data_IF_287753748107
#
_entry.id   IF_287753748107
#
_cell.length_a   1.000
_cell.length_b   1.000
_cell.length_c   1.000
_cell.angle_alpha   90.00
_cell.angle_beta   90.00
_cell.angle_gamma   90.00
#
_symmetry.space_group_name_H-M   'P 1'
#
loop_
_entity.id
_entity.type
_entity.pdbx_description
1 polymer ?
#
# COMPACT_ATOMS: atom_id res chain seq x y z
N UNK A 1 4.39 19.48 22.72
CA UNK A 1 4.03 18.24 21.43
C UNK A 1 4.64 17.48 21.14
N UNK A 2 4.34 16.32 20.80
CA UNK A 2 5.41 15.26 20.38
C UNK A 2 4.89 15.04 18.91
N UNK A 3 6.05 15.01 18.05
CA UNK A 3 6.12 14.34 16.64
C UNK A 3 6.63 13.34 16.50
N UNK A 4 7.21 12.59 16.72
CA UNK A 4 7.62 11.25 16.29
C UNK A 4 6.67 10.22 16.12
N UNK A 5 7.09 9.76 15.37
CA UNK A 5 6.74 8.33 14.65
C UNK A 5 7.16 7.16 15.89
N UNK A 6 6.04 6.50 15.99
CA UNK A 6 6.13 5.22 16.92
C UNK A 6 7.14 4.34 16.41
N UNK A 7 7.65 3.40 16.83
CA UNK A 7 8.72 2.44 16.19
C UNK A 7 7.80 0.90 15.44
N UNK A 8 6.68 1.08 15.80
CA UNK A 8 5.89 0.13 15.01
C UNK A 8 5.55 1.02 13.69
N UNK A 9 5.58 1.87 13.77
CA UNK A 9 5.19 3.13 12.52
C UNK A 9 6.27 3.21 11.27
N UNK A 10 7.12 3.64 11.97
CA UNK A 10 8.17 3.19 11.63
C UNK A 10 8.82 2.12 10.64
N UNK A 11 8.74 0.86 11.57
CA UNK A 11 9.07 -0.57 10.29
C UNK A 11 7.51 -0.15 9.41
N UNK A 12 6.64 -0.20 9.98
CA UNK A 12 5.34 -0.04 8.68
C UNK A 12 5.75 0.86 7.41
N UNK A 13 6.61 1.78 7.79
CA UNK A 13 6.64 3.09 6.81
C UNK A 13 7.83 2.44 6.33
N UNK A 14 8.86 1.58 6.43
CA UNK A 14 10.05 0.45 5.73
C UNK A 14 9.43 -0.23 5.16
N UNK A 15 8.84 -0.81 5.23
CA UNK A 15 7.62 -2.18 4.70
C UNK A 15 7.01 -1.26 3.33
N UNK A 16 6.58 -0.64 3.27
CA UNK A 16 5.66 0.28 2.45
C UNK A 16 6.70 0.84 1.55
N UNK A 17 7.73 1.66 2.32
CA UNK A 17 8.94 2.25 1.11
C UNK A 17 9.24 0.90 0.12
N UNK A 18 9.90 0.02 0.65
CA UNK A 18 10.07 -1.18 -0.08
C UNK A 18 8.93 -1.90 -1.13
N UNK A 19 7.78 -2.05 -0.81
CA UNK A 19 6.76 -2.00 -1.84
C UNK A 19 6.64 -1.03 -2.76
N UNK A 20 6.64 0.39 -2.63
CA UNK A 20 6.54 1.75 -2.90
C UNK A 20 7.44 1.32 -4.42
N UNK A 21 8.66 1.26 -3.92
CA UNK A 21 9.84 0.77 -4.86
C UNK A 21 9.61 -0.27 -6.03
N UNK A 22 9.44 -1.38 -5.71
CA UNK A 22 9.23 -2.18 -6.48
C UNK A 22 7.87 -1.51 -7.28
N UNK A 23 6.79 -1.32 -6.90
CA UNK A 23 5.40 -0.95 -7.95
C UNK A 23 5.81 -0.17 -8.25
N UNK A 24 6.79 1.23 -8.35
CA UNK A 24 7.38 1.74 -8.90
C UNK A 24 8.44 1.28 -10.52
N UNK A 25 8.77 0.61 -10.67
CA UNK A 25 9.39 -0.35 -11.49
C UNK A 25 8.39 -0.46 -12.62
N UNK A 26 7.09 -0.57 -12.29
CA UNK A 26 6.06 -0.99 -13.13
C UNK A 26 4.98 0.35 -13.69
N UNK A 27 5.31 0.82 -12.92
CA UNK A 27 3.78 2.19 -12.79
C UNK A 27 3.09 2.46 -13.85
N UNK A 28 4.62 2.91 -14.91
CA UNK A 28 4.44 3.35 -16.42
C UNK A 28 3.92 2.57 -17.37
N UNK A 29 4.28 1.50 -17.39
CA UNK A 29 3.43 0.37 -18.24
C UNK A 29 2.15 0.35 -17.73
N UNK A 30 1.72 -0.39 -16.60
CA UNK A 30 0.09 -0.13 -16.34
C UNK A 30 -0.37 1.24 -16.65
N UNK A 31 0.34 2.71 -16.70
CA UNK A 31 -0.70 3.49 -16.63
C UNK A 31 -0.79 3.78 -18.27
N UNK A 32 0.40 3.38 -19.27
CA UNK A 32 0.11 3.46 -20.53
C UNK A 32 -0.32 2.51 -20.86
N UNK A 33 -0.35 1.21 -20.28
CA UNK A 33 -1.38 0.28 -20.77
C UNK A 33 -3.18 0.19 -20.40
N UNK A 34 -3.26 1.09 -19.87
CA UNK A 34 -4.54 0.77 -19.13
C UNK A 34 -4.80 -0.53 -18.29
N UNK A 35 -3.57 -0.85 -17.76
CA UNK A 35 -3.87 -2.46 -17.34
C UNK A 35 -3.86 -2.53 -15.73
N UNK A 36 -4.27 -3.90 -14.99
CA UNK A 36 -4.48 -3.85 -13.48
C UNK A 36 -3.26 -4.16 -13.21
N UNK A 37 -2.79 -3.60 -11.71
CA UNK A 37 -1.08 -4.33 -11.29
C UNK A 37 -1.72 -5.37 -10.31
N UNK A 38 -1.92 -6.98 -10.88
CA UNK A 38 -2.34 -7.33 -10.32
C UNK A 38 -0.89 -8.19 -9.00
N UNK A 39 0.13 -8.12 -9.67
CA UNK A 39 1.49 -8.39 -9.12
C UNK A 39 1.33 -7.74 -7.77
N UNK A 40 0.97 -6.57 -7.79
CA UNK A 40 0.91 -5.06 -6.61
C UNK A 40 -0.01 -5.53 -5.00
N UNK A 41 -1.08 -6.08 -5.60
CA UNK A 41 -2.15 -6.65 -4.69
C UNK A 41 -1.42 -8.13 -4.24
N UNK A 42 -1.13 -8.88 -5.35
CA UNK A 42 -0.68 -9.89 -4.25
C UNK A 42 0.26 -9.63 -3.61
N UNK A 43 1.50 -8.88 -3.94
CA UNK A 43 2.45 -8.28 -2.74
C UNK A 43 2.06 -7.82 -1.58
N UNK A 44 0.67 -6.95 -1.87
CA UNK A 44 0.29 -6.46 -0.20
C UNK A 44 -0.37 -7.78 0.07
N UNK A 45 -0.90 -8.46 -0.50
CA UNK A 45 -1.32 -9.71 0.36
C UNK A 45 -0.39 -10.62 1.22
N UNK A 46 0.39 -10.70 0.41
CA UNK A 46 1.41 -11.81 1.08
C UNK A 46 2.29 -10.62 2.70
N UNK A 47 2.30 -9.62 2.69
CA UNK A 47 2.91 -8.66 3.71
C UNK A 47 1.73 -8.13 4.40
N UNK A 48 0.71 -8.81 4.31
CA UNK A 48 -0.29 -8.89 5.59
C UNK A 48 -1.17 -7.11 5.14
N UNK A 49 -0.64 -6.49 4.33
CA UNK A 49 -1.23 -5.36 4.20
C UNK A 49 -2.74 -4.80 4.21
N UNK A 50 -3.99 -5.74 4.22
CA UNK A 50 -5.31 -6.19 3.83
C UNK A 50 -5.97 -5.75 5.27
N UNK A 51 -5.15 -6.32 6.22
CA UNK A 51 -5.26 -6.89 7.47
C UNK A 51 -4.53 -5.80 8.34
N UNK A 52 -4.19 -4.67 8.59
CA UNK A 52 -3.35 -4.03 9.05
C UNK A 52 -4.49 -3.53 10.33
N UNK A 53 -5.91 -2.79 9.64
CA UNK A 53 -6.41 -1.99 10.64
C UNK A 53 -7.28 -2.97 11.58
N UNK A 54 -7.47 -4.18 11.27
CA UNK A 54 -8.43 -5.53 11.77
C UNK A 54 -7.77 -5.62 13.41
N UNK A 55 -8.63 -5.89 13.86
CA UNK A 55 -8.61 -6.28 15.54
C UNK A 55 -7.34 -7.83 15.30
N UNK A 56 -6.59 -7.23 16.66
CA UNK A 56 -5.46 -8.75 16.35
C UNK A 56 -6.79 -10.02 17.51
N UNK A 57 -7.30 -9.70 17.79
CA UNK A 57 -8.71 -10.85 18.18
C UNK A 57 -9.43 -11.14 17.06
N UNK A 58 -9.26 -10.78 15.87
CA UNK A 58 -9.62 -10.94 14.31
C UNK A 58 -8.44 -11.87 13.53
N UNK A 59 -7.02 -11.85 14.25
CA UNK A 59 -6.50 -12.00 13.05
C UNK A 59 -5.43 -10.96 12.43
N UNK A 60 -6.06 -9.71 12.65
CA UNK A 60 -5.28 -8.39 12.38
C UNK A 60 -4.34 -7.85 12.89
N UNK A 61 -3.37 -6.71 12.39
CA UNK A 61 -2.12 -5.93 13.27
C UNK A 61 -2.69 -5.19 14.10
N UNK A 62 -4.17 -4.60 14.00
CA UNK A 62 -5.22 -3.29 14.69
C UNK A 62 -4.29 -2.15 15.10
N UNK A 63 -3.30 -1.72 13.40
CA UNK A 63 -2.93 -0.51 13.37
C UNK A 63 -3.58 0.47 13.33
N UNK A 64 -3.58 1.13 14.06
CA UNK A 64 -4.32 2.84 14.21
C UNK A 64 -4.44 3.74 13.35
N UNK A 65 -5.24 4.45 12.74
CA UNK A 65 -5.06 5.51 11.82
C UNK A 65 -3.52 6.22 10.94
N UNK A 66 -3.18 6.71 12.13
CA UNK A 66 -2.35 7.65 12.04
C UNK A 66 -0.68 6.81 11.29
N UNK A 67 -0.54 5.63 11.64
CA UNK A 67 0.52 4.58 11.26
C UNK A 67 -0.22 3.82 9.71
N UNK A 68 -1.54 3.87 9.67
CA UNK A 68 -2.36 3.17 8.42
C UNK A 68 -1.87 4.65 7.40
N UNK A 69 -2.55 5.56 7.98
CA UNK A 69 -1.97 6.82 7.02
C UNK A 69 -0.98 6.67 6.66
N UNK A 70 0.36 6.19 7.11
CA UNK A 70 1.58 6.88 6.74
C UNK A 70 1.64 5.66 6.19
N UNK A 71 1.51 4.41 6.46
CA UNK A 71 1.72 3.57 5.33
C UNK A 71 0.86 3.52 3.48
N UNK A 72 -0.44 4.16 3.33
CA UNK A 72 -0.64 4.51 2.49
C UNK A 72 -0.38 5.58 1.58
N UNK A 73 0.46 6.85 1.90
CA UNK A 73 1.18 7.86 1.81
C UNK A 73 2.08 7.47 1.25
N UNK A 74 3.22 6.15 1.87
CA UNK A 74 4.46 5.69 1.47
C UNK A 74 3.94 4.50 -0.09
N UNK A 75 2.74 4.06 0.32
CA UNK A 75 2.56 3.06 -1.34
C UNK A 75 1.90 3.91 -2.50
N UNK A 76 1.39 5.05 -2.20
CA UNK A 76 1.13 6.13 -3.04
C UNK A 76 2.23 6.58 -3.94
N UNK A 77 3.51 6.76 -3.22
CA UNK A 77 4.86 6.77 -3.80
C UNK A 77 5.03 5.93 -5.14
N UNK A 78 5.00 4.93 -5.18
CA UNK A 78 5.32 4.03 -6.15
C UNK A 78 4.40 3.61 -7.19
N UNK A 79 2.73 3.70 -6.84
CA UNK A 79 1.83 3.45 -7.84
C UNK A 79 0.85 4.45 -7.88
N UNK A 80 0.12 5.61 -7.84
CA UNK A 80 -1.07 6.06 -8.07
C UNK A 80 -1.51 5.74 -8.71
N UNK A 81 -3.02 5.45 -8.29
CA UNK A 81 -3.82 4.42 -9.08
C UNK A 81 -4.07 5.44 -10.70
N UNK A 82 -3.42 4.95 -11.79
CA UNK A 82 -4.08 5.51 -12.94
C UNK A 82 -5.58 5.41 -13.25
N UNK A 83 -6.44 6.38 -14.49
CA UNK A 83 -7.65 5.79 -14.78
C UNK A 83 -7.57 4.98 -15.28
N UNK A 84 -8.87 3.84 -14.98
CA UNK A 84 -9.74 2.89 -15.83
C UNK A 84 -10.63 3.61 -17.40
N UNK A 85 -10.29 3.22 -18.28
CA UNK A 85 -10.35 3.15 -19.54
C UNK A 85 -12.09 2.11 -18.72
N UNK A 86 -13.31 3.19 -19.17
CA UNK A 86 -14.38 3.00 -18.74
C UNK A 86 -15.26 1.73 -19.90
N UNK A 87 -14.29 1.23 -20.73
CA UNK A 87 -14.69 0.20 -21.76
C UNK A 87 -14.00 -1.37 -21.38
N UNK A 88 -13.84 -1.28 -19.84
CA UNK A 88 -13.50 -3.07 -19.04
C UNK A 88 -14.60 -3.46 -18.40
N UNK A 89 -15.15 -4.74 -18.67
CA UNK A 89 -16.28 -5.07 -18.45
C UNK A 89 -16.04 -5.65 -16.86
N UNK A 90 -15.37 -4.95 -16.15
CA UNK A 90 -15.41 -5.23 -14.79
C UNK A 90 -15.40 -4.21 -13.51
#
# INVERSE_FOLDING_TARGET
>A
MNFQVSEAGTRLQQRSRRLAADFATRAATHDQEASHPLENYAALRREGFYSLNVPPEMGGEGVGLLNYSLAAEELAQGCQYAPVDHRSPF
#
